data_IF_303004932472
#
_entry.id   IF_303004932472
#
_cell.length_a   1.000
_cell.length_b   1.000
_cell.length_c   1.000
_cell.angle_alpha   90.00
_cell.angle_beta   90.00
_cell.angle_gamma   90.00
#
_symmetry.space_group_name_H-M   'P 1'
#
loop_
_entity.id
_entity.type
_entity.pdbx_description
1 polymer ?
#
# COMPACT_ATOMS: atom_id res chain seq x y z
N UNK A 1 31.29 -67.36 21.38
CA UNK A 1 31.98 -65.75 21.44
C UNK A 1 30.28 -64.73 21.35
N UNK A 2 29.75 -65.22 22.79
CA UNK A 2 29.81 -64.78 23.78
C UNK A 2 28.95 -63.08 23.72
N UNK A 3 27.85 -62.83 23.69
CA UNK A 3 27.34 -62.15 24.91
C UNK A 3 28.05 -61.57 26.18
N UNK A 4 27.80 -61.06 27.41
CA UNK A 4 26.61 -59.96 27.20
C UNK A 4 26.61 -58.94 27.67
N UNK A 5 25.81 -57.56 27.98
CA UNK A 5 24.82 -57.67 29.14
C UNK A 5 24.36 -56.07 28.98
N UNK A 6 23.26 -55.94 28.99
CA UNK A 6 22.01 -55.62 29.30
C UNK A 6 22.10 -54.48 30.52
N UNK A 7 20.91 -53.63 30.69
CA UNK A 7 19.60 -53.15 30.84
C UNK A 7 19.44 -52.25 31.98
N UNK A 8 18.97 -51.53 32.28
CA UNK A 8 17.45 -51.44 33.12
C UNK A 8 17.16 -49.98 33.24
N UNK A 9 16.06 -49.51 33.20
CA UNK A 9 14.86 -48.98 34.18
C UNK A 9 15.33 -47.48 34.92
N UNK A 10 14.56 -46.40 34.93
CA UNK A 10 12.93 -46.44 35.01
C UNK A 10 12.50 -44.83 34.50
N UNK A 11 11.11 -44.95 34.19
CA UNK A 11 10.91 -43.40 33.86
C UNK A 11 10.06 -43.08 35.89
N UNK A 12 9.91 -41.77 35.89
CA UNK A 12 8.38 -41.67 35.96
C UNK A 12 7.83 -40.11 35.39
N UNK A 13 6.40 -40.51 35.30
CA UNK A 13 5.46 -39.40 35.11
C UNK A 13 5.51 -38.20 34.65
N UNK A 14 4.90 -38.38 33.55
CA UNK A 14 4.12 -37.50 33.01
C UNK A 14 2.69 -36.81 33.82
N UNK A 15 3.00 -34.81 33.61
CA UNK A 15 2.30 -34.18 34.08
C UNK A 15 1.69 -33.63 32.85
N UNK A 16 0.38 -33.90 32.17
CA UNK A 16 -0.01 -33.55 31.35
C UNK A 16 -0.92 -31.88 31.67
N UNK A 17 0.03 -30.75 31.07
CA UNK A 17 -1.37 -29.68 31.10
C UNK A 17 -1.56 -29.46 29.63
N UNK A 18 -3.17 -29.78 29.30
CA UNK A 18 -3.38 -29.89 28.03
C UNK A 18 -4.34 -28.07 28.12
N UNK A 19 -3.31 -27.40 26.89
CA UNK A 19 -3.37 -26.14 26.37
C UNK A 19 -4.77 -26.56 25.92
N UNK A 20 -5.86 -26.34 25.58
CA UNK A 20 -6.80 -26.76 24.71
C UNK A 20 -6.13 -25.62 22.93
N UNK A 21 -5.63 -26.48 22.08
CA UNK A 21 -6.08 -26.18 20.83
C UNK A 21 -7.43 -25.92 19.67
N UNK A 22 -7.80 -24.68 19.94
CA UNK A 22 -8.80 -24.55 19.19
C UNK A 22 -8.19 -24.45 17.68
N UNK A 23 -9.29 -25.50 17.37
CA UNK A 23 -8.16 -25.14 15.54
C UNK A 23 -8.90 -23.90 14.64
N UNK A 24 -7.27 -23.57 14.36
CA UNK A 24 -7.37 -22.46 13.79
C UNK A 24 -8.25 -22.68 12.69
N UNK A 25 -9.31 -21.92 12.12
CA UNK A 25 -10.20 -21.82 11.12
C UNK A 25 -9.19 -21.61 10.11
N UNK A 26 -8.97 -22.54 8.71
CA UNK A 26 -8.44 -22.63 7.95
C UNK A 26 -9.41 -21.47 7.03
N UNK A 27 -9.20 -20.24 6.85
CA UNK A 27 -9.78 -19.29 6.04
C UNK A 27 -9.06 -19.80 4.65
N UNK A 28 -10.20 -20.42 3.63
CA UNK A 28 -10.04 -20.72 2.59
C UNK A 28 -9.87 -19.50 1.66
N UNK A 29 -9.06 -19.00 1.11
CA UNK A 29 -8.65 -18.21 0.32
C UNK A 29 -9.40 -18.52 -1.22
N UNK A 30 -10.54 -18.01 -1.51
CA UNK A 30 -11.06 -17.87 -2.54
C UNK A 30 -10.34 -16.90 -3.27
N UNK A 31 -9.17 -17.34 -4.18
CA UNK A 31 -8.66 -16.45 -5.57
C UNK A 31 -9.76 -16.10 -6.32
N UNK A 32 -9.83 -14.66 -6.27
CA UNK A 32 -11.24 -13.94 -7.18
C UNK A 32 -10.58 -13.85 -8.70
N UNK A 33 -10.20 -14.29 -9.51
CA UNK A 33 -9.84 -13.44 -11.00
C UNK A 33 -10.74 -12.50 -12.05
N UNK A 34 -10.23 -11.47 -11.84
CA UNK A 34 -10.70 -11.20 -12.90
C UNK A 34 -10.97 -11.54 -14.40
N UNK A 35 -11.71 -11.22 -15.18
CA UNK A 35 -11.87 -11.58 -16.43
C UNK A 35 -12.36 -10.05 -17.42
N UNK A 36 -11.70 -10.82 -18.77
CA UNK A 36 -11.83 -9.70 -19.55
C UNK A 36 -12.36 -10.43 -20.78
N UNK A 37 -12.69 -10.22 -21.27
CA UNK A 37 -13.60 -10.83 -23.08
C UNK A 37 -13.47 -9.49 -24.14
N UNK A 38 -13.01 -9.74 -25.21
CA UNK A 38 -13.42 -9.00 -26.54
C UNK A 38 -15.14 -9.46 -26.21
N UNK A 39 -15.61 -7.89 -27.03
CA UNK A 39 -17.24 -8.33 -26.91
C UNK A 39 -17.50 -6.88 -28.57
N UNK A 40 -18.85 -7.54 -28.43
CA UNK A 40 -19.56 -6.54 -29.34
C UNK A 40 -20.65 -5.63 -28.64
N UNK A 41 -20.65 -4.14 -28.92
CA UNK A 41 -21.69 -3.50 -28.26
C UNK A 41 -22.87 -3.24 -29.18
N UNK A 42 -23.95 -3.78 -28.99
CA UNK A 42 -25.20 -3.32 -29.81
C UNK A 42 -25.97 -2.64 -29.40
N UNK A 43 -26.79 -1.33 -30.30
CA UNK A 43 -27.72 -0.62 -29.92
C UNK A 43 -29.15 -1.49 -30.22
N UNK A 44 -29.41 -2.08 -28.64
CA UNK A 44 -30.32 -2.96 -28.79
C UNK A 44 -30.12 -4.45 -29.48
N UNK A 45 -31.29 -5.70 -28.84
CA UNK A 45 -30.84 -6.70 -29.34
C UNK A 45 -30.35 -7.35 -30.51
N UNK A 46 -30.37 -6.72 -31.62
CA UNK A 46 -30.23 -7.01 -32.68
C UNK A 46 -30.36 -5.89 -33.73
N UNK A 47 -29.88 -4.69 -33.05
CA UNK A 47 -29.43 -3.58 -33.72
C UNK A 47 -28.19 -3.51 -34.00
N UNK A 48 -27.58 -2.12 -34.54
CA UNK A 48 -25.89 -1.74 -35.04
C UNK A 48 -25.55 -2.18 -33.79
N UNK A 49 -23.99 -2.55 -34.62
CA UNK A 49 -22.39 -2.80 -33.70
C UNK A 49 -21.81 -1.72 -33.94
N UNK A 50 -22.18 -0.93 -32.74
CA UNK A 50 -21.35 0.48 -32.38
C UNK A 50 -19.41 0.01 -31.98
N UNK A 51 -19.40 -0.70 -31.02
CA UNK A 51 -18.06 -1.05 -30.77
C UNK A 51 -18.12 -2.37 -31.26
N UNK A 52 -16.50 -3.05 -31.14
CA UNK A 52 -16.33 -4.43 -31.36
C UNK A 52 -15.09 -4.91 -31.31
N UNK A 53 -14.53 -5.77 -30.33
CA UNK A 53 -12.99 -6.03 -29.88
C UNK A 53 -12.50 -6.75 -31.31
N UNK A 54 -11.59 -6.73 -31.19
CA UNK A 54 -10.46 -7.51 -32.42
C UNK A 54 -10.57 -9.24 -32.21
N UNK A 55 -11.31 -9.88 -31.70
CA UNK A 55 -11.54 -11.25 -31.66
C UNK A 55 -12.96 -11.47 -31.82
N UNK A 56 -13.84 -10.59 -32.31
CA UNK A 56 -14.94 -10.74 -33.44
C UNK A 56 -14.76 -10.60 -34.76
N UNK A 57 -13.44 -10.49 -35.10
CA UNK A 57 -13.39 -10.51 -36.57
C UNK A 57 -14.18 -9.15 -37.55
N UNK A 58 -14.05 -8.21 -36.73
CA UNK A 58 -15.22 -6.80 -37.55
C UNK A 58 -13.96 -5.56 -37.63
N UNK A 59 -13.97 -5.08 -38.59
CA UNK A 59 -13.78 -3.71 -38.40
C UNK A 59 -14.13 -2.57 -37.99
N UNK A 60 -13.90 -2.74 -36.63
CA UNK A 60 -14.54 -1.31 -35.87
C UNK A 60 -13.62 -0.58 -35.50
N UNK A 61 -13.62 0.79 -35.45
CA UNK A 61 -12.60 1.40 -34.54
C UNK A 61 -12.79 1.59 -33.06
N UNK A 62 -13.61 0.93 -32.32
CA UNK A 62 -13.63 1.34 -31.00
C UNK A 62 -13.41 -0.18 -31.03
N UNK A 63 -12.91 -0.61 -29.94
CA UNK A 63 -12.59 -1.98 -29.60
C UNK A 63 -13.45 -1.83 -27.93
N UNK A 64 -13.97 -2.62 -27.95
CA UNK A 64 -14.98 -2.59 -26.56
C UNK A 64 -14.61 -3.93 -26.33
N UNK A 65 -14.23 -4.86 -24.71
CA UNK A 65 -14.94 -5.94 -23.66
C UNK A 65 -15.46 -5.52 -23.02
N UNK A 66 -16.41 -6.77 -22.45
CA UNK A 66 -16.77 -7.06 -21.18
C UNK A 66 -16.25 -7.63 -20.15
N UNK A 67 -15.93 -7.01 -19.43
CA UNK A 67 -15.40 -6.83 -17.84
C UNK A 67 -16.01 -7.42 -16.61
N UNK A 68 -15.64 -8.67 -16.07
CA UNK A 68 -15.77 -9.10 -14.41
C UNK A 68 -14.50 -8.91 -13.51
N UNK A 69 -14.41 -7.59 -13.36
CA UNK A 69 -12.97 -7.04 -12.09
C UNK A 69 -13.48 -7.62 -10.72
N UNK A 70 -12.36 -8.43 -10.41
CA UNK A 70 -11.85 -8.76 -8.98
C UNK A 70 -10.54 -8.70 -8.42
N UNK A 71 -10.14 -7.18 -8.38
CA UNK A 71 -8.76 -6.72 -8.29
C UNK A 71 -8.91 -6.68 -6.43
N UNK A 72 -7.93 -7.27 -6.02
CA UNK A 72 -7.40 -6.93 -4.61
C UNK A 72 -7.68 -5.66 -4.55
N UNK A 73 -7.97 -5.38 -3.02
CA UNK A 73 -8.19 -3.79 -2.57
C UNK A 73 -8.66 -2.89 -3.44
N UNK A 74 -10.03 -3.07 -4.04
CA UNK A 74 -10.92 -2.26 -4.63
C UNK A 74 -12.35 -2.81 -5.08
N UNK A 75 -13.43 -2.22 -5.00
CA UNK A 75 -14.74 -2.70 -5.18
C UNK A 75 -14.45 -3.52 -6.35
N UNK A 76 -15.48 -4.73 -6.26
CA UNK A 76 -15.41 -5.57 -7.66
C UNK A 76 -16.77 -5.19 -8.52
N UNK A 77 -16.63 -5.05 -9.26
CA UNK A 77 -17.65 -4.54 -10.89
C UNK A 77 -17.91 -5.62 -12.15
N UNK A 78 -19.02 -5.24 -12.38
CA UNK A 78 -19.25 -5.95 -13.85
C UNK A 78 -19.41 -4.75 -15.02
N UNK A 79 -19.06 -4.72 -16.00
CA UNK A 79 -19.03 -3.62 -17.06
C UNK A 79 -18.51 -3.46 -18.03
N UNK A 80 -18.20 -2.72 -19.02
CA UNK A 80 -17.66 -2.99 -20.71
C UNK A 80 -16.54 -1.80 -20.59
N UNK A 81 -15.72 -2.03 -21.09
CA UNK A 81 -14.85 -0.80 -21.98
C UNK A 81 -15.14 -0.10 -23.14
N UNK A 82 -15.00 0.71 -24.05
CA UNK A 82 -14.76 1.36 -25.04
C UNK A 82 -13.39 2.05 -25.19
N UNK A 83 -12.44 1.22 -26.14
CA UNK A 83 -11.27 1.66 -26.19
C UNK A 83 -11.68 3.25 -27.84
N UNK A 84 -11.17 4.54 -27.26
CA UNK A 84 -10.62 5.19 -28.38
C UNK A 84 -9.39 5.86 -28.20
N UNK A 85 -9.14 5.48 -29.75
CA UNK A 85 -7.52 5.19 -30.05
C UNK A 85 -7.02 6.82 -30.49
N UNK A 86 -5.53 6.75 -29.66
CA UNK A 86 -4.89 8.20 -29.67
C UNK A 86 -4.00 7.98 -30.92
N UNK A 87 -3.16 9.15 -31.27
CA UNK A 87 -2.31 9.31 -32.26
C UNK A 87 -1.05 8.51 -31.17
N UNK A 88 -0.10 7.86 -31.96
CA UNK A 88 0.92 6.89 -31.45
C UNK A 88 1.73 7.94 -31.13
N UNK A 89 2.46 8.09 -29.85
CA UNK A 89 3.27 9.25 -29.50
C UNK A 89 2.79 9.98 -28.87
N UNK A 90 1.28 10.52 -29.44
CA UNK A 90 0.75 11.65 -29.34
C UNK A 90 1.44 12.94 -30.02
N UNK A 91 2.56 12.83 -31.27
CA UNK A 91 3.31 13.96 -31.42
C UNK A 91 2.10 15.43 -32.30
N UNK A 92 1.08 14.95 -32.45
CA UNK A 92 0.66 16.10 -32.84
C UNK A 92 -0.33 16.53 -32.30
N UNK A 93 -0.70 16.09 -31.14
CA UNK A 93 -1.79 16.18 -30.26
C UNK A 93 -0.63 17.81 -28.98
N UNK A 94 0.55 16.87 -28.62
CA UNK A 94 1.85 17.71 -28.52
C UNK A 94 2.16 18.81 -29.12
N UNK A 95 2.19 18.87 -30.21
CA UNK A 95 2.80 19.91 -31.36
C UNK A 95 1.30 21.11 -31.26
N UNK A 96 0.15 21.00 -31.03
CA UNK A 96 -0.98 21.83 -31.17
C UNK A 96 -1.22 22.22 -29.85
N UNK A 97 -0.68 21.48 -29.00
CA UNK A 97 -0.89 22.23 -27.25
C UNK A 97 -1.20 21.69 -26.59
N UNK A 98 -1.97 20.57 -26.45
CA UNK A 98 -3.15 19.22 -25.96
C UNK A 98 -1.70 18.47 -25.19
N UNK A 99 -1.10 18.47 -25.15
CA UNK A 99 0.22 17.46 -24.52
C UNK A 99 -0.13 16.12 -24.74
N UNK A 100 0.46 15.50 -24.03
CA UNK A 100 0.88 13.90 -24.22
C UNK A 100 -0.11 13.36 -22.82
N UNK A 101 -0.86 12.07 -22.81
CA UNK A 101 -1.16 11.29 -21.83
C UNK A 101 -0.39 10.48 -21.92
N UNK A 102 -0.23 9.69 -20.21
CA UNK A 102 0.30 8.90 -19.97
C UNK A 102 0.08 8.67 -19.35
N UNK A 103 0.44 7.30 -18.81
CA UNK A 103 -0.25 6.01 -17.61
C UNK A 103 1.29 5.60 -16.98
N UNK A 104 1.43 4.73 -15.74
CA UNK A 104 2.33 4.39 -15.01
C UNK A 104 1.86 2.54 -15.44
N UNK A 105 2.69 2.11 -16.11
CA UNK A 105 2.85 0.66 -16.81
C UNK A 105 3.12 -0.26 -15.02
N UNK A 106 2.50 -0.77 -14.26
CA UNK A 106 2.43 -1.52 -13.17
C UNK A 106 3.36 -2.83 -13.83
N UNK A 107 3.02 -3.48 -14.42
CA UNK A 107 4.04 -4.58 -15.07
C UNK A 107 5.14 -4.01 -15.55
N UNK A 108 5.49 -3.50 -15.89
CA UNK A 108 7.16 -2.66 -15.83
C UNK A 108 7.46 -1.85 -14.86
N UNK A 109 7.20 -2.11 -13.85
CA UNK A 109 7.52 -1.35 -12.25
C UNK A 109 7.36 0.17 -12.66
N UNK A 110 6.05 0.27 -12.54
CA UNK A 110 5.21 2.00 -12.55
C UNK A 110 6.31 2.36 -13.69
N UNK A 111 6.63 2.58 -15.02
CA UNK A 111 7.21 2.88 -15.98
C UNK A 111 6.58 3.72 -16.54
N UNK A 112 5.97 5.27 -16.57
CA UNK A 112 5.35 5.96 -17.41
C UNK A 112 5.77 6.02 -18.66
N UNK A 113 4.58 5.56 -19.47
CA UNK A 113 4.72 5.09 -20.93
C UNK A 113 3.59 6.27 -21.64
N UNK A 114 3.52 6.64 -22.43
CA UNK A 114 2.26 7.56 -23.39
C UNK A 114 1.82 6.67 -23.92
N UNK A 115 -0.18 6.83 -23.49
CA UNK A 115 -0.83 6.33 -23.84
C UNK A 115 -1.24 6.53 -25.70
N UNK A 116 -1.57 5.18 -25.74
CA UNK A 116 -2.13 4.89 -27.53
C UNK A 116 -3.31 4.72 -27.05
N UNK A 117 -4.25 4.65 -26.36
CA UNK A 117 -5.67 4.37 -26.04
C UNK A 117 -6.67 5.49 -24.92
N UNK A 118 -7.03 6.36 -25.08
CA UNK A 118 -8.21 6.88 -24.44
C UNK A 118 -9.32 5.83 -23.60
N UNK A 119 -9.44 5.06 -22.45
CA UNK A 119 -10.44 4.77 -22.26
C UNK A 119 -11.59 4.95 -21.61
N UNK A 120 -13.20 4.69 -22.01
CA UNK A 120 -14.20 5.02 -21.38
C UNK A 120 -14.70 3.38 -20.76
N UNK A 121 -14.78 3.89 -19.37
CA UNK A 121 -15.15 2.89 -18.17
C UNK A 121 -16.73 2.83 -18.24
N UNK A 122 -17.55 1.97 -18.16
CA UNK A 122 -18.46 1.95 -17.93
C UNK A 122 -19.02 0.57 -16.65
N UNK A 123 -19.45 0.81 -15.64
CA UNK A 123 -19.54 -0.20 -14.26
C UNK A 123 -21.02 -0.19 -14.29
N UNK A 124 -21.86 -1.13 -14.08
CA UNK A 124 -23.08 -1.59 -13.76
C UNK A 124 -23.60 -1.43 -12.05
N UNK A 125 -24.39 -0.73 -11.79
CA UNK A 125 -24.51 -0.98 -10.38
C UNK A 125 -24.91 -1.89 -9.60
N UNK A 126 -23.84 -2.33 -9.04
CA UNK A 126 -24.61 -3.87 -8.14
C UNK A 126 -25.78 -3.71 -7.23
N UNK A 127 -26.22 -4.70 -7.68
CA UNK A 127 -27.24 -5.26 -7.09
C UNK A 127 -28.55 -4.51 -8.23
N UNK A 128 -28.88 -3.74 -8.31
CA UNK A 128 -29.56 -2.37 -9.14
C UNK A 128 -29.78 -3.29 -10.92
N UNK A 129 -29.18 -4.59 -11.46
CA UNK A 129 -29.67 -4.80 -13.30
C UNK A 129 -30.01 -6.51 -12.83
N UNK A 130 -30.99 -6.55 -13.74
CA UNK A 130 -31.03 -8.12 -14.21
C UNK A 130 -30.11 -8.04 -15.06
N UNK A 131 -29.52 -9.92 -15.23
CA UNK A 131 -28.47 -10.03 -15.81
C UNK A 131 -29.41 -11.48 -17.00
N UNK A 132 -28.34 -11.58 -18.10
CA UNK A 132 -29.18 -13.11 -18.78
C UNK A 132 -27.97 -13.33 -19.33
N UNK A 133 -27.26 -14.54 -19.79
CA UNK A 133 -26.38 -14.68 -21.22
C UNK A 133 -27.08 -16.13 -21.90
N UNK A 134 -27.27 -15.89 -22.95
CA UNK A 134 -28.28 -17.00 -23.74
C UNK A 134 -27.28 -17.48 -24.94
N UNK A 135 -27.08 -18.66 -25.91
CA UNK A 135 -26.67 -18.73 -26.87
C UNK A 135 -27.13 -17.72 -28.32
N UNK A 136 -26.75 -16.88 -28.38
CA UNK A 136 -26.66 -15.90 -29.83
C UNK A 136 -27.65 -16.72 -30.83
N UNK A 137 -28.81 -15.77 -31.31
CA UNK A 137 -29.93 -16.80 -32.09
C UNK A 137 -28.75 -16.51 -33.47
N UNK A 138 -29.33 -17.18 -35.06
CA UNK A 138 -28.79 -17.63 -36.28
C UNK A 138 -28.57 -15.51 -36.45
N UNK A 139 -29.41 -15.17 -36.33
CA UNK A 139 -29.40 -14.01 -37.04
C UNK A 139 -28.44 -13.03 -36.90
N UNK A 140 -28.49 -12.83 -34.95
CA UNK A 140 -26.97 -12.24 -34.55
C UNK A 140 -25.51 -13.01 -34.68
N UNK A 141 -25.78 -14.28 -34.84
CA UNK A 141 -24.13 -14.67 -34.81
C UNK A 141 -23.89 -15.12 -36.30
N UNK A 142 -24.52 -14.85 -37.27
CA UNK A 142 -24.18 -15.07 -38.61
C UNK A 142 -23.65 -13.47 -39.22
N UNK A 143 -23.73 -12.30 -37.91
CA UNK A 143 -22.71 -10.83 -38.02
C UNK A 143 -21.78 -10.76 -37.64
N UNK A 144 -21.35 -12.27 -37.44
CA UNK A 144 -19.43 -12.39 -36.73
C UNK A 144 -18.86 -13.63 -37.60
N UNK A 145 -19.00 -13.67 -38.64
CA UNK A 145 -18.24 -14.99 -39.60
C UNK A 145 -16.89 -15.04 -39.37
N UNK A 146 -16.01 -14.17 -39.04
CA UNK A 146 -14.66 -14.01 -38.88
C UNK A 146 -14.64 -13.88 -37.06
N UNK A 147 -15.57 -13.97 -36.24
CA UNK A 147 -14.76 -13.76 -35.11
C UNK A 147 -14.12 -15.36 -34.77
N UNK A 148 -13.05 -15.38 -34.03
CA UNK A 148 -11.95 -16.38 -33.59
C UNK A 148 -12.83 -17.06 -32.27
N UNK A 149 -12.68 -18.12 -32.16
CA UNK A 149 -13.23 -19.19 -30.97
C UNK A 149 -15.32 -19.24 -31.94
N UNK A 150 -15.37 -18.77 -32.78
CA UNK A 150 -16.52 -19.18 -32.99
C UNK A 150 -17.54 -19.93 -32.87
N UNK A 151 -16.67 -20.87 -33.05
CA UNK A 151 -16.71 -23.17 -33.16
C UNK A 151 -16.89 -23.23 -31.47
N UNK A 152 -16.40 -22.70 -30.49
CA UNK A 152 -17.05 -22.90 -29.09
C UNK A 152 -17.82 -22.30 -28.47
N UNK A 153 -19.26 -21.33 -29.64
CA UNK A 153 -20.40 -20.55 -28.97
C UNK A 153 -20.17 -19.38 -29.29
N UNK A 154 -21.25 -18.42 -28.88
CA UNK A 154 -21.34 -16.90 -29.34
C UNK A 154 -22.30 -16.64 -28.38
N UNK A 155 -21.94 -16.01 -26.97
CA UNK A 155 -23.10 -15.54 -26.27
C UNK A 155 -23.73 -14.43 -26.53
N UNK A 156 -24.72 -13.74 -26.16
CA UNK A 156 -25.67 -12.91 -26.05
C UNK A 156 -25.52 -12.71 -24.69
N UNK A 157 -25.55 -11.66 -24.16
CA UNK A 157 -25.34 -10.86 -23.11
C UNK A 157 -25.94 -9.71 -22.63
N UNK A 158 -26.55 -9.53 -21.84
CA UNK A 158 -27.88 -8.94 -21.61
C UNK A 158 -27.72 -8.24 -19.69
N UNK A 159 -27.85 -6.97 -20.12
CA UNK A 159 -27.73 -6.12 -18.55
C UNK A 159 -29.10 -5.68 -18.64
N UNK A 160 -29.91 -5.30 -17.94
CA UNK A 160 -31.09 -4.45 -17.98
C UNK A 160 -30.80 -3.70 -16.51
N UNK A 161 -31.13 -2.31 -16.16
CA UNK A 161 -30.52 -1.63 -15.40
C UNK A 161 -32.14 -1.85 -14.57
N UNK A 162 -32.45 -1.96 -13.19
CA UNK A 162 -33.77 -2.05 -12.45
C UNK A 162 -34.24 0.18 -12.18
N UNK A 163 -35.57 0.09 -11.83
CA UNK A 163 -36.00 1.04 -11.55
C UNK A 163 -34.82 2.46 -11.83
N UNK A 164 -34.84 3.60 -11.52
CA UNK A 164 -33.99 4.63 -11.61
C UNK A 164 -32.13 4.61 -11.59
N UNK A 165 -31.98 3.14 -11.47
CA UNK A 165 -30.61 2.87 -11.86
C UNK A 165 -29.70 3.61 -12.46
N UNK A 166 -28.57 4.15 -12.58
CA UNK A 166 -27.83 4.75 -14.07
C UNK A 166 -26.25 3.66 -13.63
N UNK A 167 -25.46 3.66 -14.87
CA UNK A 167 -24.22 3.07 -14.67
C UNK A 167 -23.28 4.42 -14.19
N UNK A 168 -22.12 4.13 -13.57
CA UNK A 168 -21.12 4.81 -13.06
C UNK A 168 -20.01 4.76 -14.48
N UNK A 169 -19.92 6.05 -15.53
CA UNK A 169 -19.06 6.50 -16.34
C UNK A 169 -17.89 6.70 -16.19
N UNK A 170 -16.72 6.23 -16.45
CA UNK A 170 -15.61 6.99 -16.37
C UNK A 170 -14.53 7.13 -17.53
N UNK A 171 -13.91 8.35 -17.66
CA UNK A 171 -13.15 8.50 -18.75
C UNK A 171 -14.12 9.50 -19.90
N UNK A 172 -15.78 9.24 -19.92
CA UNK A 172 -16.12 10.33 -20.59
C UNK A 172 -16.05 11.42 -20.11
N UNK A 173 -16.19 12.53 -20.94
CA UNK A 173 -16.01 14.20 -20.80
C UNK A 173 -14.83 14.41 -20.51
N UNK A 174 -13.67 14.14 -20.54
CA UNK A 174 -12.24 13.92 -20.43
C UNK A 174 -12.03 14.86 -21.89
N UNK A 175 -11.15 16.13 -21.83
CA UNK A 175 -10.90 16.46 -23.24
C UNK A 175 -9.82 15.83 -24.36
N UNK A 176 -10.45 15.28 -25.64
CA UNK A 176 -10.17 14.65 -26.26
C UNK A 176 -9.71 14.74 -27.61
N UNK A 177 -8.67 14.13 -27.98
CA UNK A 177 -7.69 15.02 -29.22
C UNK A 177 -6.94 13.69 -29.94
N UNK A 178 -7.50 13.35 -31.09
CA UNK A 178 -6.74 12.67 -32.11
C UNK A 178 -6.99 13.33 -33.68
N UNK A 179 -5.62 14.24 -33.78
CA UNK A 179 -5.14 14.69 -35.39
C UNK A 179 -5.37 14.06 -36.74
N UNK A 180 -4.92 12.93 -36.06
CA UNK A 180 -5.08 11.81 -36.54
C UNK A 180 -6.60 11.21 -37.49
N UNK A 181 -7.59 11.20 -36.63
CA UNK A 181 -8.96 10.47 -37.21
C UNK A 181 -10.04 11.12 -36.96
N UNK A 182 -10.27 12.28 -37.91
CA UNK A 182 -11.55 13.16 -37.60
C UNK A 182 -12.84 12.65 -37.28
N UNK A 183 -12.97 10.92 -37.67
CA UNK A 183 -14.14 10.76 -37.36
C UNK A 183 -14.17 10.11 -36.26
N UNK A 184 -13.24 9.70 -35.36
CA UNK A 184 -13.27 9.37 -33.92
C UNK A 184 -13.41 10.50 -32.91
N UNK A 185 -12.96 11.50 -33.44
CA UNK A 185 -13.11 13.27 -32.88
C UNK A 185 -14.43 13.85 -33.12
N UNK A 186 -15.03 13.52 -34.35
CA UNK A 186 -16.38 13.89 -34.25
C UNK A 186 -17.30 12.98 -33.35
N UNK A 187 -17.36 11.80 -33.28
CA UNK A 187 -17.84 10.78 -32.46
C UNK A 187 -17.85 11.14 -30.69
N UNK A 188 -16.34 11.77 -30.47
CA UNK A 188 -16.14 11.88 -28.82
C UNK A 188 -16.76 13.61 -28.32
N UNK A 189 -16.05 14.41 -29.25
CA UNK A 189 -16.08 15.98 -29.50
C UNK A 189 -17.62 16.16 -29.65
N UNK A 190 -17.93 16.12 -31.54
CA UNK A 190 -19.36 16.81 -31.75
C UNK A 190 -20.63 16.16 -31.35
N UNK A 191 -20.81 14.66 -30.53
CA UNK A 191 -21.43 13.73 -30.61
C UNK A 191 -22.08 13.57 -31.53
N UNK A 192 -21.21 13.06 -32.26
CA UNK A 192 -21.52 12.27 -34.10
C UNK A 192 -21.79 11.12 -34.29
N UNK A 193 -22.80 10.34 -35.19
CA UNK A 193 -23.40 9.19 -35.10
C UNK A 193 -22.17 8.14 -35.67
N UNK A 194 -21.95 7.32 -34.77
CA UNK A 194 -21.15 5.91 -34.96
C UNK A 194 -21.65 5.39 -36.21
N UNK A 195 -22.96 4.98 -35.73
CA UNK A 195 -23.63 3.62 -36.97
C UNK A 195 -24.51 3.77 -36.81
N UNK A 196 -25.67 4.18 -37.95
CA UNK A 196 -26.80 3.95 -38.27
C UNK A 196 -27.78 5.33 -36.95
N UNK A 197 -27.17 6.30 -37.00
CA UNK A 197 -27.39 7.86 -36.16
C UNK A 197 -27.10 7.37 -34.46
N UNK A 198 -26.87 6.40 -34.43
CA UNK A 198 -26.30 6.15 -32.90
C UNK A 198 -25.13 7.01 -32.36
N UNK A 199 -25.00 7.71 -31.28
CA UNK A 199 -23.98 8.15 -30.79
C UNK A 199 -23.67 7.60 -29.66
N UNK A 200 -21.80 7.99 -29.25
CA UNK A 200 -21.87 7.38 -28.12
C UNK A 200 -22.52 7.93 -27.19
N UNK A 201 -23.15 9.16 -26.73
CA UNK A 201 -23.84 8.84 -25.67
C UNK A 201 -25.26 8.04 -25.51
N UNK A 202 -25.55 8.00 -26.68
CA UNK A 202 -26.77 7.23 -26.52
C UNK A 202 -26.56 5.68 -25.93
N UNK A 203 -24.99 5.22 -26.06
CA UNK A 203 -24.89 3.86 -25.74
C UNK A 203 -24.83 4.06 -24.82
N UNK A 204 -24.21 5.07 -23.68
CA UNK A 204 -24.06 5.37 -22.59
C UNK A 204 -25.14 5.58 -21.77
N UNK A 205 -26.01 6.13 -22.20
CA UNK A 205 -27.74 6.23 -21.52
C UNK A 205 -28.72 4.92 -21.79
N UNK A 206 -28.07 4.22 -22.35
CA UNK A 206 -28.98 2.94 -22.39
C UNK A 206 -29.02 2.49 -20.98
N UNK A 207 -30.61 1.84 -20.85
CA UNK A 207 -30.84 1.22 -19.88
C UNK A 207 -30.91 -0.48 -19.86
N UNK A 208 -30.78 -0.97 -21.40
CA UNK A 208 -30.70 -2.49 -22.17
C UNK A 208 -29.39 -1.98 -22.38
N UNK A 209 -28.43 -3.03 -22.23
CA UNK A 209 -27.14 -3.14 -22.75
C UNK A 209 -27.58 -4.46 -23.16
N UNK A 210 -26.69 -4.76 -24.41
CA UNK A 210 -26.74 -6.12 -25.10
C UNK A 210 -24.96 -6.32 -25.75
N UNK A 211 -24.79 -7.10 -25.16
CA UNK A 211 -23.00 -7.76 -25.29
C UNK A 211 -23.23 -9.10 -27.00
N UNK A 212 -22.13 -9.15 -27.53
CA UNK A 212 -21.68 -10.74 -28.17
C UNK A 212 -20.43 -10.90 -28.00
N UNK A 213 -20.37 -11.89 -27.28
CA UNK A 213 -18.91 -12.42 -26.77
C UNK A 213 -18.38 -13.56 -27.45
N UNK A 214 -17.51 -14.02 -28.05
CA UNK A 214 -17.32 -15.50 -28.83
C UNK A 214 -17.07 -16.36 -27.20
N UNK A 215 -18.32 -16.99 -26.57
CA UNK A 215 -17.57 -17.83 -25.51
C UNK A 215 -19.50 -18.54 -25.84
N UNK A 216 -19.28 -19.59 -25.11
CA UNK A 216 -20.93 -20.32 -25.00
C UNK A 216 -21.82 -19.15 -24.25
N UNK A 217 -23.00 -19.38 -24.33
CA UNK A 217 -23.96 -18.48 -23.13
C UNK A 217 -23.58 -19.28 -21.36
N UNK A 218 -23.70 -20.55 -21.31
CA UNK A 218 -22.92 -21.28 -19.97
C UNK A 218 -21.96 -20.61 -19.46
N UNK A 219 -20.88 -19.86 -20.35
CA UNK A 219 -19.74 -19.29 -20.04
C UNK A 219 -20.06 -18.20 -19.73
N UNK A 220 -20.99 -17.16 -20.35
CA UNK A 220 -20.88 -15.95 -20.04
C UNK A 220 -21.87 -16.23 -18.86
N UNK A 221 -22.53 -16.57 -18.64
CA UNK A 221 -23.25 -16.67 -17.23
C UNK A 221 -22.48 -17.02 -15.79
N UNK A 222 -21.25 -17.61 -16.55
CA UNK A 222 -20.33 -17.90 -15.18
C UNK A 222 -19.54 -17.12 -14.87
N UNK A 223 -18.99 -16.22 -15.67
CA UNK A 223 -17.98 -14.65 -15.74
C UNK A 223 -18.99 -13.59 -15.28
N UNK A 224 -19.64 -13.50 -15.95
CA UNK A 224 -20.90 -12.26 -15.63
C UNK A 224 -21.78 -12.36 -15.01
N UNK A 225 -22.19 -13.15 -13.92
CA UNK A 225 -23.08 -12.90 -13.17
C UNK A 225 -22.67 -12.69 -11.92
N UNK A 226 -23.61 -11.49 -11.08
CA UNK A 226 -23.22 -11.04 -10.38
C UNK A 226 -23.26 -11.65 -8.49
N UNK A 227 -23.72 -12.69 -8.76
CA UNK A 227 -23.72 -13.66 -7.44
C UNK A 227 -22.31 -14.29 -7.50
N UNK A 228 -21.69 -14.33 -8.29
CA UNK A 228 -20.23 -14.90 -8.33
C UNK A 228 -19.22 -13.88 -8.07
N UNK A 229 -19.67 -12.71 -7.72
CA UNK A 229 -18.72 -11.39 -7.29
C UNK A 229 -18.50 -11.67 -5.93
N UNK A 230 -17.02 -11.49 -5.76
CA UNK A 230 -17.07 -10.70 -4.04
C UNK A 230 -17.75 -10.27 -3.11
N UNK A 231 -17.81 -9.93 -2.34
CA UNK A 231 -18.52 -8.61 -1.71
C UNK A 231 -18.03 -7.32 -1.64
N UNK A 232 -18.39 -6.58 -1.48
CA UNK A 232 -17.99 -4.87 -1.46
C UNK A 232 -16.29 -4.93 -1.02
N UNK A 233 -15.42 -4.16 -1.49
CA UNK A 233 -14.14 -4.27 -0.33
C UNK A 233 -13.99 -2.99 0.21
N UNK A 234 -14.02 -3.21 1.28
CA UNK A 234 -14.23 -2.41 2.80
C UNK A 234 -13.03 -2.34 3.46
N UNK A 235 -12.69 -0.80 3.64
CA UNK A 235 -11.29 -0.95 4.24
C UNK A 235 -11.80 -1.16 5.82
N UNK A 236 -10.83 -1.71 7.26
CA UNK A 236 -11.77 -2.67 8.26
C UNK A 236 -11.49 -1.27 9.47
N UNK A 237 -11.02 0.00 8.82
CA UNK A 237 -10.84 1.56 9.94
C UNK A 237 -12.45 2.26 9.82
N UNK A 238 -12.47 2.91 10.65
CA UNK A 238 -13.55 4.19 10.33
C UNK A 238 -13.58 4.84 10.50
N UNK A 239 -14.26 6.01 10.13
CA UNK A 239 -13.63 7.97 9.85
C UNK A 239 -13.89 8.38 11.58
N UNK A 240 -14.83 7.95 12.46
CA UNK A 240 -15.50 8.90 13.08
C UNK A 240 -15.10 8.41 15.11
N UNK A 241 -13.61 8.59 14.79
CA UNK A 241 -13.13 8.18 16.27
C UNK A 241 -12.51 9.88 17.29
N UNK A 242 -13.02 10.04 18.16
CA UNK A 242 -11.99 10.81 18.93
C UNK A 242 -10.72 10.50 18.96
N UNK A 243 -9.78 10.97 18.94
CA UNK A 243 -7.95 10.63 19.38
C UNK A 243 -7.59 9.65 20.86
N UNK A 244 -8.11 8.49 20.44
CA UNK A 244 -7.76 7.33 21.79
C UNK A 244 -6.55 6.21 21.19
N UNK A 245 -5.86 6.60 22.06
CA UNK A 245 -4.32 5.70 21.42
C UNK A 245 -4.76 4.19 21.93
N UNK A 246 -4.56 3.46 22.71
CA UNK A 246 -5.50 2.67 22.93
C UNK A 246 -6.67 1.49 22.09
N UNK A 247 -7.27 2.34 21.89
CA UNK A 247 -8.22 2.30 20.80
C UNK A 247 -7.77 2.02 19.26
N UNK A 248 -6.87 3.11 19.04
CA UNK A 248 -6.29 3.28 17.44
C UNK A 248 -5.31 1.70 17.71
N UNK A 249 -4.04 1.82 18.90
CA UNK A 249 -3.68 0.94 18.69
C UNK A 249 -3.93 -0.86 18.79
N UNK A 250 -5.07 -1.29 19.22
CA UNK A 250 -6.31 -2.58 18.84
C UNK A 250 -6.72 -2.56 17.97
N UNK A 251 -6.93 -1.44 17.29
CA UNK A 251 -7.52 -1.62 15.63
C UNK A 251 -6.97 -2.15 14.58
N UNK A 252 -5.17 -1.39 14.90
CA UNK A 252 -4.36 -1.68 14.01
C UNK A 252 -3.56 -2.95 14.39
N UNK A 253 -3.91 -3.66 15.06
CA UNK A 253 -3.04 -4.72 15.81
C UNK A 253 -4.11 -6.17 15.29
N UNK A 254 -5.39 -5.47 15.22
CA UNK A 254 -6.84 -6.78 14.80
C UNK A 254 -6.44 -6.47 13.03
N UNK A 255 -6.23 -5.61 12.44
CA UNK A 255 -6.09 -5.28 11.48
C UNK A 255 -4.52 -4.88 10.41
N UNK A 256 -3.64 -5.53 11.18
CA UNK A 256 -2.22 -5.45 10.23
C UNK A 256 -2.07 -5.76 9.02
N UNK A 257 -3.02 -6.83 8.62
CA UNK A 257 -3.65 -7.28 7.26
C UNK A 257 -2.23 -7.55 6.30
N UNK A 258 -2.58 -7.28 4.87
CA UNK A 258 -0.98 -7.00 3.68
C UNK A 258 -1.31 -5.62 3.68
N UNK A 259 -0.32 -4.98 2.90
CA UNK A 259 0.06 -3.03 2.05
C UNK A 259 -1.34 -3.65 1.06
N UNK A 260 -2.09 -2.85 1.26
CA UNK A 260 -3.31 -2.52 0.05
C UNK A 260 -2.30 -1.97 -1.18
N UNK A 261 -3.15 -2.11 -2.25
CA UNK A 261 -2.50 -1.81 -3.57
C UNK A 261 -2.73 -0.28 -3.57
N UNK A 262 -1.94 0.11 -3.89
CA UNK A 262 -1.76 1.44 -4.35
C UNK A 262 -3.04 2.11 -5.06
N UNK A 263 -3.69 2.90 -4.82
CA UNK A 263 -5.13 3.60 -5.32
C UNK A 263 -4.60 4.98 -5.27
N UNK A 264 -5.26 5.52 -6.22
CA UNK A 264 -4.93 7.29 -6.98
C UNK A 264 -6.75 7.49 -6.88
N UNK A 265 -7.62 6.67 -6.81
CA UNK A 265 -9.21 7.14 -6.84
C UNK A 265 -10.04 6.24 -5.72
N UNK A 266 -10.56 6.56 -5.34
CA UNK A 266 -11.41 6.06 -4.12
C UNK A 266 -12.71 5.86 -4.61
N UNK A 267 -13.79 4.35 -4.04
CA UNK A 267 -15.05 4.53 -4.78
C UNK A 267 -16.24 5.57 -3.89
N UNK A 268 -15.89 5.47 -2.85
CA UNK A 268 -16.56 7.49 -2.32
C UNK A 268 -15.70 7.74 -0.80
N UNK A 269 -16.48 8.62 -0.63
CA UNK A 269 -15.15 9.80 0.60
C UNK A 269 -15.35 9.41 1.57
N UNK A 270 -15.77 8.57 1.74
CA UNK A 270 -15.13 7.52 3.84
C UNK A 270 -13.81 6.67 3.21
N UNK A 271 -13.93 6.07 2.16
CA UNK A 271 -12.51 5.15 1.39
C UNK A 271 -11.45 6.15 1.60
N UNK A 272 -11.70 7.49 0.90
CA UNK A 272 -10.69 7.87 0.92
C UNK A 272 -9.93 8.49 2.25
N UNK A 273 -11.02 9.47 2.72
CA UNK A 273 -10.82 9.55 4.50
C UNK A 273 -10.22 8.58 5.15
N UNK A 274 -10.74 7.28 5.10
CA UNK A 274 -9.68 6.08 6.34
C UNK A 274 -8.07 6.28 5.44
N UNK A 275 -7.94 5.89 4.46
CA UNK A 275 -6.38 5.68 3.45
C UNK A 275 -5.79 7.00 4.20
N UNK A 276 -6.48 7.78 3.99
CA UNK A 276 -5.53 9.83 4.38
C UNK A 276 -5.07 9.68 5.56
N UNK A 277 -6.36 9.32 6.38
CA UNK A 277 -5.88 9.33 7.75
C UNK A 277 -5.17 8.16 8.35
N UNK A 278 -5.48 7.00 8.32
CA UNK A 278 -4.63 5.75 8.93
C UNK A 278 -3.00 5.86 8.39
N UNK A 279 -3.20 5.95 6.85
CA UNK A 279 -1.30 6.28 6.68
C UNK A 279 -0.70 7.42 7.95
N UNK A 280 -1.44 8.07 8.16
CA UNK A 280 -0.68 9.41 9.03
C UNK A 280 -0.88 8.47 10.73
N UNK A 281 -2.11 8.61 11.32
CA UNK A 281 -2.31 7.81 12.59
C UNK A 281 -1.38 6.52 12.87
N UNK A 282 -1.27 5.73 12.08
CA UNK A 282 -0.30 4.48 12.01
C UNK A 282 1.38 4.53 12.38
N UNK A 283 1.68 5.62 11.13
CA UNK A 283 3.19 5.86 11.33
C UNK A 283 3.28 6.79 12.83
N UNK A 284 2.37 7.70 13.55
CA UNK A 284 2.67 7.90 14.50
C UNK A 284 2.15 6.90 15.57
N UNK A 285 1.33 6.03 15.37
CA UNK A 285 1.53 5.00 16.55
C UNK A 285 2.81 4.26 16.62
N UNK A 286 3.25 3.98 15.57
CA UNK A 286 4.52 2.77 15.36
C UNK A 286 5.86 3.84 15.72
N UNK A 287 6.12 5.12 15.69
CA UNK A 287 6.58 5.96 16.49
C UNK A 287 6.25 6.11 17.65
N UNK A 288 5.08 5.83 18.29
CA UNK A 288 4.98 6.25 19.69
C UNK A 288 5.58 4.91 20.29
N UNK A 289 5.10 3.55 19.86
CA UNK A 289 5.51 2.50 20.10
C UNK A 289 7.03 1.91 20.05
N UNK A 290 7.69 2.41 19.11
CA UNK A 290 9.49 2.61 18.96
C UNK A 290 9.87 3.52 20.15
N UNK A 291 9.42 5.13 20.28
CA UNK A 291 9.87 5.67 21.69
C UNK A 291 9.62 4.92 23.30
N UNK A 292 8.90 4.22 23.16
CA UNK A 292 8.58 3.26 24.20
C UNK A 292 9.75 1.89 24.47
N UNK A 293 10.42 1.54 22.85
CA UNK A 293 11.16 0.72 23.10
C UNK A 293 12.32 1.45 23.38
N UNK A 294 12.60 2.50 22.80
CA UNK A 294 14.22 3.31 22.84
C UNK A 294 14.38 3.76 24.43
N UNK A 295 13.23 4.54 25.19
CA UNK A 295 13.53 4.92 26.24
C UNK A 295 13.86 3.64 27.46
N UNK A 296 12.69 2.36 26.96
CA UNK A 296 13.53 1.41 27.85
C UNK A 296 14.70 0.52 27.66
N UNK A 297 15.58 1.29 26.79
CA UNK A 297 16.86 0.68 26.29
C UNK A 297 17.88 1.89 26.78
N UNK A 298 18.80 1.00 27.79
CA UNK A 298 20.19 1.65 28.81
C UNK A 298 21.36 1.64 27.65
N UNK A 299 22.12 2.66 27.45
CA UNK A 299 23.24 2.23 26.76
C UNK A 299 24.41 2.41 28.21
N UNK A 300 25.43 1.97 28.08
CA UNK A 300 26.67 2.30 28.81
C UNK A 300 27.06 3.65 27.99
N UNK A 301 27.46 4.41 28.72
CA UNK A 301 27.86 6.12 28.44
C UNK A 301 28.96 6.50 29.39
N UNK A 302 29.81 7.61 28.88
CA UNK A 302 30.95 7.89 29.89
C UNK A 302 31.30 10.06 29.30
N UNK A 303 31.42 10.41 30.57
CA UNK A 303 31.62 11.84 30.15
C UNK A 303 33.75 11.69 29.71
N UNK A 304 33.64 12.86 28.72
CA UNK A 304 34.85 12.85 28.18
C UNK A 304 35.45 14.29 29.26
N UNK A 305 37.08 14.29 29.70
CA UNK A 305 37.49 15.00 30.55
C UNK A 305 37.53 16.60 30.16
N UNK A 306 37.38 17.46 30.28
CA UNK A 306 37.84 18.95 30.05
C UNK A 306 39.14 18.74 29.82
N UNK A 307 39.84 19.30 29.09
CA UNK A 307 41.21 19.93 29.23
C UNK A 307 41.66 20.96 30.00
N UNK A 308 40.94 21.42 30.43
CA UNK A 308 40.94 22.32 31.84
C UNK A 308 40.21 22.52 32.82
N UNK A 309 40.68 21.35 33.88
CA UNK A 309 40.19 21.22 35.38
C UNK A 309 39.21 19.25 35.32
N UNK A 310 38.02 19.91 36.00
CA UNK A 310 37.21 19.18 36.38
C UNK A 310 35.75 18.85 35.38
N UNK A 311 35.19 17.35 34.65
CA UNK A 311 33.87 17.18 34.57
C UNK A 311 32.87 17.98 35.56
N UNK A 312 33.62 17.60 36.89
CA UNK A 312 32.68 17.93 37.95
C UNK A 312 32.38 19.24 38.30
N UNK A 313 33.04 20.66 37.54
CA UNK A 313 32.96 22.08 37.35
C UNK A 313 32.74 22.76 35.89
N UNK A 314 32.45 21.72 35.22
CA UNK A 314 32.22 22.50 33.95
C UNK A 314 30.50 22.16 33.92
N UNK A 315 30.10 23.28 32.79
CA UNK A 315 28.51 23.56 32.87
C UNK A 315 27.96 22.72 31.53
N UNK A 316 29.16 22.29 30.92
CA UNK A 316 29.03 21.58 29.41
C UNK A 316 30.07 21.15 29.06
N UNK A 317 29.42 19.43 28.48
CA UNK A 317 30.48 18.29 28.21
C UNK A 317 29.91 17.37 27.56
N UNK A 318 31.22 17.01 26.88
CA UNK A 318 31.17 15.88 25.72
C UNK A 318 30.37 14.65 26.36
N UNK A 319 29.78 13.64 26.17
CA UNK A 319 29.20 12.33 26.67
C UNK A 319 29.11 11.41 25.40
N UNK A 320 29.94 10.32 25.43
CA UNK A 320 30.18 9.02 24.15
C UNK A 320 29.02 7.90 25.27
N UNK A 321 28.32 8.06 23.89
CA UNK A 321 27.15 6.53 24.17
C UNK A 321 27.64 5.62 23.27
N UNK A 322 27.75 4.01 23.98
CA UNK A 322 28.07 2.86 23.09
C UNK A 322 26.56 2.38 22.65
N UNK A 323 26.19 3.03 21.38
CA UNK A 323 24.97 2.52 20.79
C UNK A 323 25.38 1.45 20.43
N UNK A 324 25.17 0.15 19.97
CA UNK A 324 25.02 -1.14 19.18
C UNK A 324 24.23 -1.30 17.58
N UNK A 325 25.13 -2.01 16.95
CA UNK A 325 24.84 -2.62 16.04
C UNK A 325 23.09 -3.03 15.84
N UNK A 326 23.00 -3.88 16.78
CA UNK A 326 21.54 -3.93 17.17
C UNK A 326 20.65 -3.22 17.29
N UNK A 327 20.13 -2.31 18.11
CA UNK A 327 20.13 -1.17 18.01
C UNK A 327 19.73 -0.21 16.99
N UNK A 328 21.08 0.29 16.34
CA UNK A 328 20.99 1.23 15.26
C UNK A 328 20.03 0.28 13.83
N UNK A 329 20.40 -0.93 13.70
CA UNK A 329 19.79 -1.65 12.80
C UNK A 329 17.94 -1.70 13.01
N UNK A 330 17.55 -1.84 14.45
CA UNK A 330 16.46 -2.41 14.47
C UNK A 330 15.92 -0.82 14.55
N UNK A 331 16.26 0.14 15.03
CA UNK A 331 15.56 1.58 15.16
C UNK A 331 16.01 2.60 14.59
N UNK A 332 16.52 2.19 13.17
CA UNK A 332 17.18 3.29 12.49
C UNK A 332 16.69 4.42 12.06
N UNK A 333 15.16 3.76 11.48
CA UNK A 333 13.87 5.12 10.77
C UNK A 333 13.28 5.71 11.80
N UNK A 334 12.86 4.86 12.92
CA UNK A 334 12.54 5.81 13.96
C UNK A 334 13.69 6.60 14.65
N UNK A 335 14.31 6.01 15.44
CA UNK A 335 15.96 7.22 15.53
C UNK A 335 16.26 8.42 14.43
N UNK A 336 16.44 8.36 13.33
CA UNK A 336 16.37 9.57 12.11
C UNK A 336 15.29 10.64 12.30
N UNK A 337 14.07 9.88 13.04
CA UNK A 337 12.44 10.96 13.26
C UNK A 337 13.19 11.55 14.66
N UNK A 338 13.46 11.01 15.44
CA UNK A 338 13.45 11.75 16.66
C UNK A 338 14.89 12.38 16.69
N UNK A 339 15.83 12.14 16.14
CA UNK A 339 16.80 12.95 16.26
C UNK A 339 16.56 14.25 15.27
N UNK A 340 16.30 14.08 14.54
CA UNK A 340 16.01 15.07 13.47
C UNK A 340 16.35 16.93 13.52
N UNK A 341 16.15 17.47 15.04
CA UNK A 341 16.42 18.34 15.52
C UNK A 341 17.64 18.40 16.15
N UNK A 342 18.42 17.35 16.08
CA UNK A 342 19.39 17.11 16.87
C UNK A 342 19.76 17.26 18.74
N UNK A 343 18.75 17.40 19.12
CA UNK A 343 18.56 18.17 20.52
C UNK A 343 17.42 17.14 21.14
N UNK A 344 17.57 17.06 22.30
CA UNK A 344 16.87 16.32 23.00
C UNK A 344 17.13 15.93 24.37
N UNK A 345 16.38 14.96 25.55
CA UNK A 345 17.06 15.58 27.11
C UNK A 345 17.55 13.47 27.18
N UNK A 346 18.68 13.41 27.97
CA UNK A 346 19.23 12.42 27.75
C UNK A 346 19.37 12.17 29.58
N UNK A 347 18.58 10.87 30.01
CA UNK A 347 18.32 10.45 31.68
C UNK A 347 20.00 9.29 31.57
N UNK A 348 20.05 10.28 32.78
CA UNK A 348 21.06 9.75 32.88
C UNK A 348 21.20 8.39 34.68
N UNK A 349 21.60 7.14 34.33
CA UNK A 349 20.98 6.30 35.77
C UNK A 349 23.03 5.59 36.26
N UNK A 350 22.71 5.37 37.54
CA UNK A 350 24.28 5.06 37.96
C UNK A 350 24.16 3.60 37.95
N UNK A 351 23.30 3.23 37.92
CA UNK A 351 23.68 1.15 37.25
C UNK A 351 22.33 1.25 36.34
N UNK A 352 22.85 -0.19 35.74
CA UNK A 352 21.57 -0.79 34.62
C UNK A 352 20.15 -1.19 35.14
N UNK A 353 20.09 -1.21 36.66
CA UNK A 353 19.46 -1.77 37.25
C UNK A 353 18.39 -0.79 37.44
N UNK A 354 18.75 0.42 37.75
CA UNK A 354 17.72 1.55 38.20
C UNK A 354 16.60 2.13 37.34
N UNK A 355 15.20 1.97 38.22
CA UNK A 355 14.05 1.52 37.51
C UNK A 355 13.88 3.28 37.03
N UNK A 356 14.43 4.34 37.73
CA UNK A 356 14.57 5.92 37.42
C UNK A 356 15.83 6.69 37.37
N UNK A 357 15.78 7.60 36.34
CA UNK A 357 17.12 8.39 35.95
C UNK A 357 17.42 9.24 37.21
N UNK A 358 18.53 9.51 37.68
CA UNK A 358 19.59 9.84 38.88
C UNK A 358 19.51 11.21 38.14
N UNK A 359 19.58 11.97 36.88
CA UNK A 359 19.32 12.88 35.89
C UNK A 359 18.90 12.99 34.76
N UNK A 360 18.63 14.31 34.68
CA UNK A 360 17.89 14.62 33.23
C UNK A 360 18.21 15.22 32.74
N UNK A 361 19.33 15.76 31.42
CA UNK A 361 19.87 16.97 31.24
C UNK A 361 19.99 17.08 29.71
N UNK A 362 20.20 18.56 28.94
CA UNK A 362 19.98 18.64 27.97
C UNK A 362 20.62 18.29 27.00
N UNK A 363 20.57 17.57 25.67
CA UNK A 363 22.02 17.60 25.30
C UNK A 363 21.73 17.75 23.48
N UNK A 364 22.53 17.46 22.82
CA UNK A 364 22.99 18.23 21.16
C UNK A 364 23.69 16.97 20.90
N UNK A 365 23.41 15.90 19.59
CA UNK A 365 24.01 15.27 18.98
C UNK A 365 25.19 16.11 18.16
N UNK A 366 26.23 15.81 18.27
CA UNK A 366 27.47 16.21 17.58
C UNK A 366 27.31 15.37 16.01
N UNK A 367 27.28 15.92 14.94
CA UNK A 367 27.37 15.14 13.15
C UNK A 367 28.82 15.10 13.53
N UNK A 368 29.67 15.93 13.58
CA UNK A 368 31.25 15.44 12.94
C UNK A 368 31.99 16.17 14.10
N UNK A 369 32.06 15.01 15.29
CA UNK A 369 32.65 15.25 16.33
C UNK A 369 34.59 14.90 16.49
N UNK A 370 34.98 14.92 14.88
CA UNK A 370 36.42 14.29 14.55
C UNK A 370 37.43 15.98 14.93
N UNK A 371 36.37 16.63 14.14
CA UNK A 371 36.87 18.01 14.56
C UNK A 371 36.80 19.45 16.02
N UNK A 372 36.39 18.28 16.92
CA UNK A 372 36.41 18.94 17.85
C UNK A 372 38.27 18.46 19.05
N UNK A 373 38.49 19.30 19.37
CA UNK A 373 40.05 18.80 20.03
C UNK A 373 39.77 18.13 21.59
N UNK A 374 38.65 18.67 22.54
CA UNK A 374 38.29 18.07 23.30
C UNK A 374 38.24 16.54 23.32
N UNK A 375 38.00 15.95 21.90
CA UNK A 375 37.38 14.82 21.51
C UNK A 375 38.74 14.05 20.46
N UNK A 376 39.67 14.24 20.98
CA UNK A 376 40.85 13.87 20.03
C UNK A 376 41.61 12.80 20.69
N UNK A 377 41.29 12.29 21.72
CA UNK A 377 41.95 11.17 21.89
C UNK A 377 40.94 10.50 22.30
N UNK A 378 40.03 10.48 22.44
CA UNK A 378 38.46 10.01 22.10
C UNK A 378 37.83 9.26 20.57
N UNK A 379 38.65 7.78 19.99
CA UNK A 379 38.14 7.89 18.32
C UNK A 379 36.78 7.06 18.75
N UNK A 380 35.90 7.38 18.38
CA UNK A 380 34.35 6.88 18.14
C UNK A 380 33.89 5.93 17.44
N UNK A 381 33.50 4.58 17.86
CA UNK A 381 32.91 3.29 17.03
C UNK A 381 31.69 4.22 15.97
N UNK A 382 31.41 3.49 15.03
CA UNK A 382 30.72 3.38 13.71
C UNK A 382 29.73 3.60 14.54
N UNK A 383 28.92 3.18 15.31
CA UNK A 383 27.45 2.96 16.39
C UNK A 383 27.50 4.33 17.23
N UNK A 384 28.37 4.43 17.63
CA UNK A 384 28.52 5.70 18.95
C UNK A 384 27.99 7.14 18.14
N UNK A 385 27.48 7.20 19.51
CA UNK A 385 27.10 8.85 19.69
C UNK A 385 27.42 9.75 20.54
N UNK A 386 28.13 10.84 19.94
CA UNK A 386 28.92 12.14 20.94
C UNK A 386 27.82 12.81 20.88
N UNK A 387 27.60 13.54 22.31
CA UNK A 387 26.46 14.34 22.51
C UNK A 387 27.20 15.52 23.30
N UNK A 388 27.06 16.52 23.47
CA UNK A 388 27.23 17.67 24.13
C UNK A 388 26.37 17.99 24.93
N UNK A 389 25.73 18.02 25.93
CA UNK A 389 25.32 18.21 26.89
C UNK A 389 25.77 19.52 27.93
N UNK A 390 24.44 19.53 28.60
CA UNK A 390 24.64 20.52 29.69
C UNK A 390 23.96 20.42 31.03
N UNK A 391 24.98 20.61 31.84
CA UNK A 391 24.19 20.27 33.40
C UNK A 391 23.42 21.07 33.59
N UNK A 392 22.35 20.83 34.53
CA UNK A 392 21.05 22.03 34.35
C UNK A 392 21.62 22.50 36.08
N UNK A 393 21.08 23.81 35.78
CA UNK A 393 22.02 24.82 36.95
C UNK A 393 21.34 24.40 38.61
N UNK A 394 20.10 23.92 38.40
CA UNK A 394 19.56 23.34 39.99
C UNK A 394 19.10 21.74 39.52
N UNK A 395 20.13 21.20 40.43
CA UNK A 395 19.60 19.98 40.41
C UNK A 395 18.39 19.43 40.88
N UNK A 396 17.32 19.12 40.52
CA UNK A 396 15.93 18.44 41.28
C UNK A 396 16.15 18.08 42.52
N UNK A 397 17.13 16.82 42.87
CA UNK A 397 17.09 16.23 44.42
C UNK A 397 18.16 16.25 45.26
N UNK A 398 18.50 17.82 44.57
CA UNK A 398 19.50 18.35 45.98
C UNK A 398 21.46 17.46 45.69
N UNK A 399 21.47 16.43 45.52
CA UNK A 399 22.36 15.56 45.31
C UNK A 399 23.08 15.84 43.49
N UNK A 400 24.68 16.22 43.44
CA UNK A 400 25.00 16.30 42.49
C UNK A 400 25.24 14.74 41.61
N UNK A 401 25.13 14.68 40.47
CA UNK A 401 25.09 13.50 40.18
C UNK A 401 26.43 12.97 39.79
N UNK A 402 27.08 11.84 39.87
CA UNK A 402 28.48 11.95 39.96
C UNK A 402 28.81 11.21 38.45
N UNK A 403 30.29 11.69 38.05
CA UNK A 403 30.39 11.75 36.72
C UNK A 403 31.73 10.92 36.40
N UNK A 404 31.07 9.74 35.76
CA UNK A 404 32.47 8.56 35.40
C UNK A 404 33.06 9.30 34.15
N UNK A 405 33.95 9.90 34.27
CA UNK A 405 34.94 10.65 33.54
C UNK A 405 36.49 9.88 32.79
N UNK A 406 36.81 10.11 31.73
CA UNK A 406 37.84 9.03 31.10
C UNK A 406 38.75 10.14 30.43
N UNK A 407 40.35 9.85 30.51
CA UNK A 407 41.17 10.77 29.86
C UNK A 407 41.24 10.49 28.43
N UNK A 408 41.16 8.86 27.79
CA UNK A 408 41.12 8.44 26.88
C UNK A 408 40.30 7.56 26.70
N UNK A 409 40.35 6.79 25.17
CA UNK A 409 39.23 5.68 24.98
C UNK A 409 39.79 4.28 26.08
N UNK A 410 40.68 4.46 25.90
CA UNK A 410 41.53 2.83 26.46
C UNK A 410 40.89 2.72 27.85
N UNK A 411 41.15 3.76 28.80
CA UNK A 411 40.70 4.04 29.92
C UNK A 411 39.27 3.48 30.03
N UNK A 412 38.35 3.81 29.39
CA UNK A 412 37.09 3.79 29.41
C UNK A 412 37.01 2.47 29.04
N UNK A 413 37.46 1.82 27.81
CA UNK A 413 37.06 0.34 27.65
C UNK A 413 37.81 -0.55 28.52
N UNK A 414 38.56 -0.76 29.51
CA UNK A 414 39.02 -0.85 30.72
C UNK A 414 37.80 -1.13 32.16
N UNK A 415 37.29 0.54 32.17
CA UNK A 415 36.54 0.23 33.34
C UNK A 415 35.08 -0.40 32.96
N UNK A 416 34.92 -0.57 31.44
CA UNK A 416 33.28 -0.92 30.79
C UNK A 416 33.70 -2.75 31.12
N UNK A 417 35.21 -3.10 30.75
CA UNK A 417 35.27 -4.80 31.08
C UNK A 417 35.60 -5.17 32.53
N UNK A 418 35.72 -4.03 33.30
CA UNK A 418 35.82 -4.17 35.10
C UNK A 418 34.15 -4.36 35.03
N UNK A 419 33.19 -3.56 35.05
CA UNK A 419 31.68 -3.64 35.45
C UNK A 419 31.26 -4.59 34.84
N UNK A 420 31.24 -5.25 33.74
CA UNK A 420 30.61 -6.29 32.68
C UNK A 420 31.17 -7.37 33.67
N UNK A 421 32.05 -7.19 33.90
CA UNK A 421 32.29 -8.84 35.56
C UNK A 421 31.92 -8.79 36.43
N UNK A 422 30.58 -8.13 37.08
CA UNK A 422 30.09 -8.12 38.21
C UNK A 422 28.93 -7.91 37.61
#
# INVERSE_FOLDING_TARGET
MSQPTTDKAASPSQTNTEASEEPARKRVKLTYVSDSKDCAVLYGKSGPIVASGNHLGLPTKLPAKLISSKIADADPWIGFNVDLPLDKDQAASEAEGFGVRHWSNRSLNHQVTPLDIHRIVVKFPRGKFYFSSEEASEDVWCRFPNAKNRDKGMALVHFRLMDEAQVRVSGFGVPFKNSLDAEVESWVNDNMPIVDGVTLLDILAQRDFYFVVPIAGTEGAKLFAEDRMPPPFRYPFTTGWDWNLDTIKRLIAENQGHQYATAYCHEDAESHSIVVKQSVVQDVVWLDDEEIMIEKTKFPAYFVRPADGSANEADRLYLVVLLTKEFRDRHDDAWRRFTKDNVFRVHLFDTAEDDKASADWDCKIMDYPQGIPALAAQPTDKYEVVLRVRRPTEPKTGSRYELKEFGDRAEADRALKEESKH
#
